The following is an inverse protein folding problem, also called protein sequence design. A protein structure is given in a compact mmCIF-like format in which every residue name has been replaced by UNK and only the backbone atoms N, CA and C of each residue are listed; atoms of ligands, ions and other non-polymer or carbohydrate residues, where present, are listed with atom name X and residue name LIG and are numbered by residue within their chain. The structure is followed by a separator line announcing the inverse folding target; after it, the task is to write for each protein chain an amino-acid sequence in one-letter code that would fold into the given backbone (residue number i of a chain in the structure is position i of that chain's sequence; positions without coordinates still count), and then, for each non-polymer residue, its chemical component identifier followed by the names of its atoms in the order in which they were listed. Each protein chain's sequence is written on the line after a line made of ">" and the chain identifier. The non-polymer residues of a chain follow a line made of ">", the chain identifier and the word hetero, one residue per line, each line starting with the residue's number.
data_IF_606520167012
#
_entry.id   IF_606520167012
#
_cell.length_a   1.000
_cell.length_b   1.000
_cell.length_c   1.000
_cell.angle_alpha   90.00
_cell.angle_beta   90.00
_cell.angle_gamma   90.00
#
_symmetry.space_group_name_H-M   'P 1'
#
loop_
_entity.id
_entity.type
_entity.pdbx_description
1 polymer ?
#
# COMPACT_ATOMS: atom_id res chain seq x y z
N UNK A 1 29.90 -10.68 15.90
CA UNK A 1 29.15 -9.78 15.76
C UNK A 1 27.67 -10.65 15.65
N UNK A 2 27.10 -11.00 17.16
CA UNK A 2 26.18 -11.70 17.22
C UNK A 2 24.90 -11.74 16.47
N UNK A 3 24.44 -12.54 15.92
CA UNK A 3 23.17 -12.37 15.55
C UNK A 3 22.13 -12.92 15.89
N UNK A 4 22.08 -11.83 17.07
CA UNK A 4 20.45 -11.70 17.50
C UNK A 4 19.41 -11.78 16.91
N UNK A 5 18.73 -12.40 16.48
CA UNK A 5 17.61 -12.52 15.67
C UNK A 5 16.46 -11.59 16.75
N UNK A 6 16.62 -10.89 17.80
CA UNK A 6 16.09 -10.42 18.84
C UNK A 6 15.91 -9.04 18.26
N UNK A 7 16.86 -8.52 17.59
CA UNK A 7 17.63 -7.14 17.20
C UNK A 7 17.08 -6.77 16.12
N UNK A 8 16.21 -4.90 15.82
CA UNK A 8 14.95 -4.65 15.16
C UNK A 8 16.08 -4.34 14.21
N UNK A 9 15.59 -4.99 12.45
CA UNK A 9 16.64 -5.14 11.56
C UNK A 9 17.09 -3.68 11.00
N UNK A 10 16.39 -2.05 11.66
CA UNK A 10 17.09 -0.61 12.07
C UNK A 10 17.89 -0.50 13.14
N UNK A 11 19.21 0.01 12.79
CA UNK A 11 20.05 -0.07 13.86
C UNK A 11 18.99 1.11 14.51
N UNK A 12 19.43 1.90 15.88
CA UNK A 12 18.99 2.41 16.40
C UNK A 12 19.38 3.85 15.71
N UNK A 13 20.56 4.49 15.09
CA UNK A 13 21.01 5.06 14.07
C UNK A 13 20.21 5.73 13.27
N UNK A 14 19.26 5.13 12.43
CA UNK A 14 18.78 4.90 11.48
C UNK A 14 17.32 6.44 11.47
N UNK A 15 17.67 7.38 10.99
CA UNK A 15 16.23 7.97 10.77
C UNK A 15 14.75 8.06 11.61
N UNK A 16 14.51 6.80 11.28
CA UNK A 16 13.32 6.56 11.46
C UNK A 16 13.30 5.72 12.46
N UNK A 17 14.16 5.71 13.19
CA UNK A 17 14.62 4.75 14.68
C UNK A 17 13.41 5.37 15.74
N UNK A 18 12.67 6.72 15.47
CA UNK A 18 11.64 7.63 16.52
C UNK A 18 10.53 7.04 16.05
N UNK A 19 10.31 7.38 14.40
CA UNK A 19 8.93 7.22 13.71
C UNK A 19 8.18 6.04 13.85
N UNK A 20 9.28 5.27 13.67
CA UNK A 20 8.35 3.66 13.55
C UNK A 20 7.84 3.14 14.92
N UNK A 21 8.87 3.54 15.82
CA UNK A 21 7.60 3.11 17.59
C UNK A 21 6.70 3.47 17.56
N UNK A 22 6.54 5.11 17.54
CA UNK A 22 5.27 5.62 17.31
C UNK A 22 4.33 5.70 16.55
N UNK A 23 4.77 5.37 15.89
CA UNK A 23 3.35 4.24 14.60
C UNK A 23 3.12 3.13 14.60
N UNK A 24 3.55 2.31 15.60
CA UNK A 24 3.52 1.47 15.49
C UNK A 24 2.79 1.10 16.90
N UNK A 25 2.86 2.24 17.98
CA UNK A 25 1.93 2.54 18.67
C UNK A 25 -0.11 3.06 18.91
N UNK A 26 0.10 3.24 17.08
CA UNK A 26 -1.25 3.67 16.43
C UNK A 26 -2.37 2.88 16.39
N UNK A 27 -2.91 2.81 16.16
CA UNK A 27 -4.48 1.91 16.46
C UNK A 27 -4.41 1.35 15.23
N UNK A 28 -4.43 1.52 13.61
CA UNK A 28 -3.94 1.35 12.01
C UNK A 28 -3.30 2.59 12.03
N UNK A 29 -2.23 2.41 10.63
CA UNK A 29 -1.20 2.53 10.07
C UNK A 29 -1.12 2.14 8.75
N UNK A 30 -1.54 3.14 7.72
CA UNK A 30 -1.02 2.61 6.43
C UNK A 30 0.46 3.23 5.70
N UNK A 31 1.20 2.22 5.31
CA UNK A 31 2.37 2.94 4.25
C UNK A 31 2.02 2.96 3.40
N UNK A 32 1.95 4.16 2.97
CA UNK A 32 1.49 4.35 1.28
C UNK A 32 2.79 4.81 0.08
N UNK A 33 2.51 4.83 -0.74
CA UNK A 33 3.69 5.05 -1.93
C UNK A 33 3.23 3.79 -3.08
N UNK A 34 4.17 4.35 -4.10
CA UNK A 34 4.51 3.43 -5.33
C UNK A 34 5.18 2.13 -4.63
N UNK A 35 5.04 1.05 -5.67
CA UNK A 35 6.02 -0.12 -6.21
C UNK A 35 7.44 0.35 -6.03
N UNK A 36 8.05 -0.41 -5.11
CA UNK A 36 9.36 -0.38 -5.03
C UNK A 36 10.08 1.48 -4.38
N UNK A 37 9.37 1.42 -3.32
CA UNK A 37 9.28 2.68 -2.34
C UNK A 37 9.81 2.16 -0.98
N UNK A 38 10.30 0.84 -0.96
CA UNK A 38 10.70 0.65 0.36
C UNK A 38 9.54 0.88 0.95
N UNK A 39 7.94 0.37 1.19
CA UNK A 39 6.78 -0.17 1.52
C UNK A 39 6.39 -1.28 2.20
N UNK A 40 7.25 -2.41 1.88
CA UNK A 40 7.30 -4.03 2.40
C UNK A 40 8.19 -3.63 3.61
N UNK A 41 9.69 -3.35 3.21
CA UNK A 41 10.35 -3.01 4.50
C UNK A 41 10.14 -2.15 5.64
N UNK A 42 8.89 -1.60 5.34
CA UNK A 42 8.59 -0.50 6.75
C UNK A 42 7.24 -1.29 7.24
N UNK A 43 6.22 -1.78 6.25
CA UNK A 43 5.59 -2.59 6.99
C UNK A 43 6.10 -3.95 7.77
N UNK A 44 7.07 -4.51 7.37
CA UNK A 44 7.99 -5.65 8.12
C UNK A 44 8.27 -4.98 9.38
N UNK A 45 8.92 -3.86 9.28
CA UNK A 45 9.93 -3.25 10.67
C UNK A 45 8.39 -3.01 11.41
N UNK A 46 7.53 -2.19 11.62
CA UNK A 46 6.05 -2.10 12.28
C UNK A 46 5.34 -3.52 12.62
N UNK A 47 5.60 -4.18 11.65
CA UNK A 47 5.21 -5.76 12.46
C UNK A 47 5.86 -6.25 14.00
N UNK A 48 7.38 -6.57 13.04
CA UNK A 48 8.33 -6.41 14.55
C UNK A 48 8.15 -6.11 15.60
N UNK A 49 8.03 -4.66 15.98
CA UNK A 49 8.18 -3.26 16.64
C UNK A 49 6.90 -3.82 17.48
N UNK A 50 5.91 -3.70 16.72
CA UNK A 50 4.64 -3.93 17.35
C UNK A 50 4.35 -5.47 18.22
N UNK A 51 4.83 -6.59 17.82
CA UNK A 51 4.87 -7.78 18.00
C UNK A 51 5.98 -7.96 19.06
N UNK A 52 7.26 -6.94 19.42
CA UNK A 52 7.48 -6.85 20.67
C UNK A 52 7.52 -6.34 21.84
N UNK A 53 6.27 -5.04 21.41
CA UNK A 53 5.27 -4.94 22.37
C UNK A 53 4.11 -5.47 22.50
N UNK A 54 4.13 -7.29 22.13
CA UNK A 54 3.26 -7.62 22.98
C UNK A 54 1.77 -7.93 22.06
N UNK A 55 1.61 -6.70 20.54
CA UNK A 55 0.72 -6.42 19.98
C UNK A 55 0.29 -7.34 19.18
N UNK A 56 -0.96 -7.70 18.58
CA UNK A 56 -1.83 -8.42 17.59
C UNK A 56 -1.43 -8.02 16.49
N UNK A 57 -0.80 -8.15 15.00
CA UNK A 57 -0.67 -7.55 13.99
C UNK A 57 -1.82 -7.72 12.79
N UNK A 58 -2.44 -7.31 12.35
CA UNK A 58 -3.43 -7.64 10.95
C UNK A 58 -3.09 -7.02 10.23
N UNK A 59 -2.99 -7.67 9.03
CA UNK A 59 -2.32 -7.15 7.93
C UNK A 59 -3.51 -6.49 6.64
N UNK A 60 -3.50 -5.78 5.81
CA UNK A 60 -4.00 -5.08 5.08
C UNK A 60 -3.00 -4.68 3.86
N UNK A 61 -3.62 -5.41 2.71
CA UNK A 61 -2.66 -5.53 1.72
C UNK A 61 -3.31 -5.50 0.20
N UNK A 62 -2.70 -4.35 -0.73
CA UNK A 62 -3.48 -4.60 -2.45
C UNK A 62 -3.25 -5.95 -2.52
N UNK A 63 -2.28 -6.68 -2.41
CA UNK A 63 -1.40 -8.16 -3.07
C UNK A 63 -2.56 -9.35 -2.75
N UNK A 64 -2.98 -9.08 -1.26
CA UNK A 64 -3.66 -9.87 -0.55
C UNK A 64 -5.22 -9.94 -0.87
N UNK A 65 -5.69 -8.74 -0.89
CA UNK A 65 -6.99 -8.19 -1.15
C UNK A 65 -7.83 -8.43 -2.29
N UNK A 66 -6.74 -8.07 -3.39
CA UNK A 66 -7.22 -8.25 -4.94
C UNK A 66 -7.42 -9.76 -5.64
N UNK A 67 -6.64 -10.45 -5.22
CA UNK A 67 -7.28 -11.88 -6.03
C UNK A 67 -8.53 -12.47 -5.81
N UNK A 68 -9.05 -12.28 -4.61
CA UNK A 68 -10.32 -13.08 -4.48
C UNK A 68 -11.08 -12.27 -5.05
N UNK A 69 -11.00 -10.63 -5.61
CA UNK A 69 -12.18 -10.42 -6.34
C UNK A 69 -12.09 -10.70 -7.51
N UNK A 70 -11.03 -10.79 -8.63
CA UNK A 70 -10.78 -11.52 -10.03
C UNK A 70 -11.24 -13.16 -10.03
N UNK A 71 -10.96 -13.87 -8.82
CA UNK A 71 -11.57 -15.27 -8.84
C UNK A 71 -12.76 -15.18 -8.59
N UNK A 72 -13.54 -14.37 -8.07
CA UNK A 72 -15.28 -14.44 -7.56
C UNK A 72 -15.84 -14.49 -8.97
N UNK A 73 -16.89 -15.02 -9.07
CA UNK A 73 -17.89 -15.26 -10.05
C UNK A 73 -18.05 -14.23 -11.10
N UNK A 74 -18.73 -12.61 -10.22
CA UNK A 74 -18.73 -11.61 -10.43
C UNK A 74 -17.19 -10.59 -11.21
N UNK A 75 -16.17 -10.87 -10.42
CA UNK A 75 -14.86 -10.85 -10.87
C UNK A 75 -14.21 -10.86 -12.19
N UNK A 76 -14.64 -12.36 -12.43
CA UNK A 76 -14.11 -12.94 -13.30
C UNK A 76 -14.88 -12.54 -14.94
N UNK A 77 -15.75 -11.86 -15.00
CA UNK A 77 -16.05 -10.58 -16.14
C UNK A 77 -15.48 -9.32 -16.49
N UNK A 78 -15.12 -9.50 -15.62
CA UNK A 78 -13.53 -8.19 -15.70
C UNK A 78 -12.20 -8.49 -15.61
N UNK A 79 -11.64 -9.30 -16.28
CA UNK A 79 -9.94 -9.73 -16.32
C UNK A 79 -9.05 -8.52 -16.34
N UNK A 80 -7.95 -8.80 -16.11
CA UNK A 80 -6.77 -8.25 -16.48
C UNK A 80 -6.29 -7.73 -17.56
N UNK A 81 -6.12 -6.47 -17.83
CA UNK A 81 -5.44 -6.47 -19.41
C UNK A 81 -4.24 -6.02 -19.06
N UNK A 82 -3.46 -6.17 -19.97
CA UNK A 82 -2.05 -5.87 -20.39
C UNK A 82 -1.08 -6.39 -19.24
N UNK A 83 -1.47 -6.51 -17.78
CA UNK A 83 -1.13 -7.21 -16.24
C UNK A 83 -1.77 -5.91 -15.52
N UNK A 84 -2.80 -5.22 -16.07
CA UNK A 84 -3.64 -4.16 -15.20
C UNK A 84 -4.75 -4.78 -14.66
N UNK A 85 -5.36 -4.49 -13.43
CA UNK A 85 -6.43 -5.11 -12.85
C UNK A 85 -7.53 -3.83 -13.43
N UNK A 86 -8.87 -4.60 -13.84
CA UNK A 86 -9.67 -4.22 -14.02
C UNK A 86 -10.49 -2.73 -13.21
N UNK A 87 -10.70 -1.88 -13.87
CA UNK A 87 -11.25 -0.61 -13.05
C UNK A 87 -12.34 -0.98 -12.15
N UNK A 88 -13.51 -2.17 -12.77
CA UNK A 88 -14.34 -2.47 -11.70
C UNK A 88 -14.03 -3.39 -10.52
N UNK A 89 -12.90 -4.29 -10.34
CA UNK A 89 -12.21 -4.82 -9.58
C UNK A 89 -11.74 -3.55 -8.54
N UNK A 90 -10.52 -3.10 -8.87
CA UNK A 90 -10.04 -1.93 -8.34
C UNK A 90 -10.63 -1.05 -7.33
N UNK A 91 -12.08 -0.46 -7.90
CA UNK A 91 -12.97 0.09 -7.52
C UNK A 91 -13.66 -0.46 -5.77
N UNK A 92 -14.11 -2.09 -6.41
CA UNK A 92 -14.81 -3.03 -5.34
C UNK A 92 -13.63 -3.33 -4.22
N UNK A 93 -12.29 -3.25 -4.42
CA UNK A 93 -11.57 -3.61 -3.86
C UNK A 93 -11.15 -2.66 -2.77
N UNK A 94 -11.34 -1.32 -3.48
CA UNK A 94 -11.27 -0.20 -2.70
C UNK A 94 -12.39 -0.33 -1.21
N UNK A 95 -13.46 -0.52 -1.85
CA UNK A 95 -15.03 -0.20 -1.21
C UNK A 95 -14.94 -0.89 -0.25
N UNK A 96 -14.47 -2.75 -0.50
CA UNK A 96 -14.11 -3.32 0.36
C UNK A 96 -13.45 -2.81 1.43
N UNK A 97 -12.27 -2.33 1.27
CA UNK A 97 -11.16 -2.28 2.15
C UNK A 97 -12.05 -1.29 3.36
N UNK A 98 -12.75 -0.70 2.72
CA UNK A 98 -13.25 0.35 4.06
C UNK A 98 -13.98 -0.19 4.76
N UNK A 99 -15.45 -1.06 4.47
CA UNK A 99 -16.12 -1.84 5.27
C UNK A 99 -14.93 -2.96 6.30
N UNK A 100 -14.18 -3.53 5.61
CA UNK A 100 -12.99 -4.32 6.61
C UNK A 100 -12.55 -3.50 7.11
N UNK A 101 -12.41 -2.54 7.47
CA UNK A 101 -11.76 -1.43 8.30
C UNK A 101 -12.34 -1.59 9.65
N UNK A 102 -13.74 -1.17 9.18
CA UNK A 102 -14.79 -1.08 10.10
C UNK A 102 -15.57 -1.88 10.98
N UNK A 103 -14.80 -3.46 10.54
CA UNK A 103 -15.83 -4.48 10.71
C UNK A 103 -14.37 -4.91 12.09
N UNK A 104 -13.15 -4.65 11.10
CA UNK A 104 -12.00 -5.36 12.10
C UNK A 104 -11.77 -4.02 13.39
N UNK A 105 -12.25 -2.96 12.92
CA UNK A 105 -12.03 -2.06 14.51
C UNK A 105 -13.08 -2.63 15.39
N UNK A 106 -14.28 -2.57 14.96
CA UNK A 106 -15.65 -3.60 15.99
C UNK A 106 -15.18 -4.75 16.27
N UNK A 107 -14.51 -5.91 15.67
CA UNK A 107 -14.10 -6.97 16.20
C UNK A 107 -13.05 -7.01 17.60
N UNK A 108 -12.25 -5.99 17.27
CA UNK A 108 -10.96 -5.50 18.21
C UNK A 108 -10.66 -4.16 18.36
N UNK A 109 -11.57 -4.11 19.73
CA UNK A 109 -11.79 -2.53 20.54
C UNK A 109 -10.35 -2.32 20.98
N UNK A 110 -9.69 -3.64 21.39
CA UNK A 110 -8.73 -3.25 22.48
C UNK A 110 -7.67 -2.63 21.81
N UNK A 111 -6.30 -1.82 22.43
CA UNK A 111 -5.55 -1.23 22.08
C UNK A 111 -4.30 -2.41 21.79
N UNK A 112 -4.41 -3.19 21.82
CA UNK A 112 -3.48 -4.65 21.78
C UNK A 112 -3.53 -5.31 20.42
N UNK A 113 -4.76 -4.99 19.77
CA UNK A 113 -4.40 -4.70 18.25
C UNK A 113 -3.74 -3.84 17.33
N UNK A 114 -2.92 -4.23 16.47
CA UNK A 114 -2.52 -3.29 15.55
C UNK A 114 -3.01 -3.97 13.97
N UNK A 115 -3.56 -2.33 12.90
CA UNK A 115 -3.99 -2.71 11.47
C UNK A 115 -2.70 -2.26 11.22
N UNK A 116 -1.38 -2.81 10.02
CA UNK A 116 -0.81 -2.21 9.39
C UNK A 116 -1.50 -2.78 7.75
N UNK A 117 -1.55 -1.68 7.07
CA UNK A 117 -1.74 -1.45 5.25
C UNK A 117 -0.68 -1.16 4.95
N UNK A 118 -0.64 -1.46 3.81
CA UNK A 118 -0.05 -1.08 2.64
C UNK A 118 -0.99 -0.98 1.07
N UNK A 119 -0.82 0.64 1.02
CA UNK A 119 -1.31 1.80 -0.16
C UNK A 119 -0.88 2.04 -1.11
N UNK A 120 -0.82 1.04 -2.19
CA UNK A 120 0.14 2.51 -3.31
C UNK A 120 -1.06 3.09 -3.94
N UNK A 121 -1.99 3.29 -3.69
CA UNK A 121 -2.83 4.67 -4.58
C UNK A 121 -3.17 4.43 -6.11
N UNK A 122 -1.84 4.77 -6.36
CA UNK A 122 -1.49 4.81 -7.84
C UNK A 122 -2.54 3.82 -8.42
N UNK A 123 -2.99 4.53 -9.61
CA UNK A 123 -4.66 3.57 -10.06
C UNK A 123 -5.30 3.45 -9.83
N UNK A 124 -5.93 3.82 -8.75
CA UNK A 124 -6.93 3.34 -7.94
C UNK A 124 -6.75 2.36 -7.29
N UNK A 125 -5.67 2.19 -6.27
CA UNK A 125 -5.35 1.13 -5.82
C UNK A 125 -5.54 1.04 -4.03
N UNK A 126 -6.58 1.18 -3.89
CA UNK A 126 -6.75 2.01 -1.98
C UNK A 126 -6.87 2.77 -1.74
N UNK A 127 -7.24 3.59 -2.84
CA UNK A 127 -8.10 5.57 -3.13
C UNK A 127 -9.14 5.90 -1.88
N UNK A 128 -10.14 4.62 -2.13
CA UNK A 128 -10.95 5.11 -1.40
C UNK A 128 -10.37 5.21 0.19
N UNK A 129 -10.02 4.55 0.96
CA UNK A 129 -9.24 5.20 2.17
C UNK A 129 -8.67 6.54 2.30
N UNK A 130 -7.95 7.09 1.29
CA UNK A 130 -8.12 8.35 1.11
C UNK A 130 -9.22 9.25 0.77
N UNK A 131 -10.36 8.82 0.19
CA UNK A 131 -11.39 9.24 0.02
C UNK A 131 -12.16 9.83 0.85
N UNK A 132 -13.12 11.13 1.03
CA UNK A 132 -14.20 11.35 2.25
C UNK A 132 -15.55 10.62 1.43
N UNK A 133 -16.19 9.76 2.26
CA UNK A 133 -16.92 9.00 2.48
C UNK A 133 -17.64 8.89 3.47
N UNK A 134 -19.00 9.12 3.20
CA UNK A 134 -20.29 8.39 4.45
C UNK A 134 -20.57 7.59 4.46
N UNK A 135 -19.27 6.92 5.70
CA UNK A 135 -19.66 5.81 6.11
C UNK A 135 -19.31 5.10 7.11
N UNK A 136 -19.15 3.83 7.74
CA UNK A 136 -18.46 3.46 9.47
C UNK A 136 -16.71 3.59 9.53
N UNK A 137 -16.01 3.76 8.22
CA UNK A 137 -15.01 3.74 7.88
C UNK A 137 -14.51 5.41 8.24
N UNK A 138 -15.18 6.59 7.90
CA UNK A 138 -14.57 7.57 8.09
C UNK A 138 -14.37 8.38 9.33
N UNK A 139 -15.09 7.98 10.06
CA UNK A 139 -14.50 8.33 11.58
C UNK A 139 -13.35 7.63 12.13
N UNK A 140 -12.81 6.53 11.81
CA UNK A 140 -11.35 5.82 12.10
C UNK A 140 -10.66 6.34 10.99
N UNK A 141 -10.34 6.76 10.09
CA UNK A 141 -9.96 7.09 9.12
C UNK A 141 -9.30 8.33 9.22
N UNK A 142 -10.03 9.44 9.88
CA UNK A 142 -9.69 10.55 10.45
C UNK A 142 -9.42 10.73 11.68
N UNK A 143 -9.43 9.74 12.55
CA UNK A 143 -8.89 9.83 13.80
C UNK A 143 -7.51 9.81 14.38
N UNK A 144 -7.11 10.39 15.08
CA UNK A 144 -5.53 10.73 15.37
C UNK A 144 -4.99 8.94 15.98
N UNK A 145 -5.53 8.17 15.77
CA UNK A 145 -5.45 6.91 16.11
C UNK A 145 -5.23 6.02 14.34
N UNK A 146 -5.49 6.71 13.95
CA UNK A 146 -5.30 5.60 12.20
C UNK A 146 -3.86 6.79 11.60
N UNK A 147 -2.94 6.05 10.85
CA UNK A 147 -1.80 7.34 10.48
C UNK A 147 -1.86 7.16 8.96
N UNK A 148 -1.22 8.00 8.30
CA UNK A 148 -0.58 7.40 7.00
C UNK A 148 0.79 7.84 7.00
N UNK A 149 1.98 7.21 6.49
CA UNK A 149 2.95 7.29 6.49
C UNK A 149 3.78 7.35 4.83
N UNK A 150 4.09 8.24 4.65
CA UNK A 150 4.02 8.01 2.90
C UNK A 150 5.76 8.17 2.94
N UNK A 151 6.33 6.57 2.26
CA UNK A 151 7.65 5.99 2.14
C UNK A 151 8.37 7.14 0.96
N UNK A 152 9.27 8.40 1.10
CA UNK A 152 9.46 8.89 0.33
C UNK A 152 10.93 8.16 0.07
N UNK A 153 11.64 7.75 -0.77
CA UNK A 153 12.93 7.04 -1.01
C UNK A 153 13.88 8.77 -1.43
N UNK A 154 14.97 8.58 -1.16
CA UNK A 154 15.47 9.77 -1.82
C UNK A 154 16.45 9.22 -3.41
N UNK A 155 16.85 9.83 -4.30
CA UNK A 155 17.18 9.10 -5.64
C UNK A 155 18.00 8.00 -5.81
N UNK A 156 19.04 7.75 -4.41
CA UNK A 156 20.02 7.25 -4.52
C UNK A 156 18.94 5.69 -4.41
N UNK A 157 18.16 5.64 -3.21
CA UNK A 157 17.61 4.71 -2.28
C UNK A 157 16.80 4.32 -3.56
N UNK A 158 16.28 4.59 -4.45
CA UNK A 158 15.04 4.55 -5.04
C UNK A 158 16.10 3.65 -6.35
N UNK A 159 17.01 4.09 -6.82
CA UNK A 159 17.63 3.48 -7.93
C UNK A 159 18.54 2.07 -7.45
N UNK A 160 18.84 2.31 -6.31
CA UNK A 160 18.89 0.81 -5.52
C UNK A 160 17.72 -0.13 -5.32
N UNK A 161 16.85 0.33 -4.90
CA UNK A 161 15.38 -0.70 -5.18
C UNK A 161 15.09 -0.99 -6.80
N UNK A 162 15.22 -0.01 -7.50
CA UNK A 162 14.99 -0.78 -8.98
C UNK A 162 16.21 -1.57 -9.28
N UNK A 163 17.51 -1.67 -9.03
CA UNK A 163 18.45 -2.21 -9.63
C UNK A 163 18.46 -3.87 -8.42
N UNK A 164 18.05 -4.07 -7.23
CA UNK A 164 17.45 -4.84 -7.00
C UNK A 164 16.35 -5.72 -7.02
N UNK A 165 15.40 -5.17 -7.66
CA UNK A 165 14.61 -5.52 -8.14
C UNK A 165 14.49 -6.45 -9.64
N UNK A 166 15.28 -5.82 -9.84
CA UNK A 166 15.35 -6.35 -11.35
C UNK A 166 16.74 -7.76 -11.28
N UNK A 167 17.39 -7.49 -10.40
CA UNK A 167 17.92 -8.83 -10.06
C UNK A 167 17.37 -10.13 -9.18
N UNK A 168 15.94 -9.77 -8.67
CA UNK A 168 15.30 -10.43 -7.48
C UNK A 168 14.06 -10.95 -8.89
N UNK A 169 13.84 -10.30 -9.50
CA UNK A 169 13.20 -10.84 -11.09
C UNK A 169 13.68 -12.02 -11.69
N UNK A 170 15.17 -11.84 -12.16
CA UNK A 170 15.87 -13.10 -12.49
C UNK A 170 16.06 -14.60 -11.71
N UNK A 171 15.87 -14.32 -10.19
CA UNK A 171 16.41 -14.99 -8.99
C UNK A 171 15.52 -14.88 -7.81
N UNK A 172 14.08 -14.82 -7.84
CA UNK A 172 13.19 -14.94 -6.75
C UNK A 172 13.50 -15.91 -5.45
N UNK A 173 13.66 -14.92 -4.30
CA UNK A 173 13.84 -16.20 -3.42
C UNK A 173 12.68 -16.23 -1.64
N UNK A 174 11.79 -15.72 -2.25
CA UNK A 174 10.27 -15.49 -1.88
C UNK A 174 9.34 -15.72 -2.83
N UNK A 175 8.03 -16.56 -3.07
CA UNK A 175 7.13 -16.77 -3.65
C UNK A 175 6.58 -15.52 -4.27
N UNK A 176 6.47 -14.31 -3.30
CA UNK A 176 5.56 -12.85 -2.98
C UNK A 176 6.54 -12.04 -4.15
N UNK A 177 8.13 -12.57 -4.18
CA UNK A 177 8.73 -11.63 -5.52
C UNK A 177 8.40 -11.89 -6.91
N UNK A 178 8.21 -12.82 -7.27
CA UNK A 178 7.03 -13.36 -8.36
C UNK A 178 6.23 -12.22 -8.68
N UNK A 179 5.37 -11.87 -8.04
CA UNK A 179 4.28 -10.78 -8.05
C UNK A 179 4.85 -9.10 -8.07
N UNK A 180 6.35 -9.06 -7.67
CA UNK A 180 6.42 -7.77 -7.44
C UNK A 180 6.55 -7.41 -8.89
N UNK A 181 6.15 -6.24 -8.99
CA UNK A 181 6.59 -5.16 -10.42
C UNK A 181 7.39 -5.14 -10.93
N UNK A 182 7.54 -5.26 -12.47
CA UNK A 182 8.60 -5.61 -13.08
C UNK A 182 9.27 -3.96 -12.89
N UNK A 183 11.27 -3.84 -13.19
CA UNK A 183 11.31 -1.98 -13.22
C UNK A 183 10.64 -1.53 -14.26
N UNK A 184 10.23 -2.14 -15.42
CA UNK A 184 9.19 -1.24 -16.86
C UNK A 184 8.13 -0.39 -16.00
N UNK A 185 7.18 -1.66 -15.37
CA UNK A 185 6.00 -1.12 -14.66
C UNK A 185 6.44 -0.22 -13.82
N UNK A 186 7.69 0.10 -12.80
CA UNK A 186 7.65 1.02 -11.93
C UNK A 186 8.16 2.48 -12.56
N UNK A 187 8.93 2.23 -14.03
CA UNK A 187 8.92 3.23 -14.88
C UNK A 187 7.62 4.48 -15.38
N UNK A 188 6.49 3.20 -14.94
CA UNK A 188 5.16 3.43 -15.96
C UNK A 188 4.47 4.35 -14.95
N UNK A 189 4.66 3.86 -13.81
CA UNK A 189 3.73 4.14 -12.50
C UNK A 189 4.24 5.79 -11.94
N UNK A 190 5.90 5.72 -12.23
CA UNK A 190 5.75 6.76 -12.21
C UNK A 190 6.05 8.21 -13.18
N UNK A 191 5.81 7.98 -14.40
CA UNK A 191 5.50 8.52 -15.55
C UNK A 191 4.20 8.92 -14.94
N UNK A 192 3.55 7.94 -14.63
CA UNK A 192 1.76 8.24 -14.37
C UNK A 192 1.50 9.54 -13.44
N UNK A 193 2.33 9.36 -12.28
CA UNK A 193 2.32 10.21 -10.96
C UNK A 193 2.74 11.15 -11.53
N UNK A 194 3.83 11.46 -12.10
CA UNK A 194 4.38 12.67 -12.66
C UNK A 194 3.85 13.72 -13.62
N UNK A 195 3.06 12.80 -14.40
CA UNK A 195 1.84 13.84 -15.25
C UNK A 195 0.81 14.32 -14.31
N UNK A 196 0.68 14.03 -13.10
CA UNK A 196 -0.03 14.63 -11.95
C UNK A 196 0.46 16.48 -12.40
N UNK A 197 1.13 16.85 -12.03
CA UNK A 197 2.18 17.86 -11.53
C UNK A 197 2.64 18.33 -12.88
N UNK A 198 3.14 17.50 -14.01
CA UNK A 198 3.82 18.07 -15.37
C UNK A 198 2.88 17.59 -16.15
N UNK A 199 1.67 18.23 -16.59
CA UNK A 199 1.61 18.55 -17.96
C UNK A 199 2.01 18.40 -19.27
N UNK A 200 1.58 17.39 -20.15
CA UNK A 200 2.69 16.43 -21.20
C UNK A 200 3.72 15.55 -21.61
N UNK A 201 3.84 14.67 -20.01
CA UNK A 201 5.14 13.83 -19.56
C UNK A 201 4.48 12.88 -19.86
N UNK A 202 2.83 12.17 -19.83
CA UNK A 202 2.07 11.18 -19.85
C UNK A 202 2.56 10.01 -21.42
N UNK A 203 2.81 10.89 -22.19
CA UNK A 203 3.49 10.39 -23.77
C UNK A 203 4.91 10.54 -24.10
N UNK A 204 5.43 11.29 -22.99
CA UNK A 204 6.81 11.60 -23.16
C UNK A 204 7.63 10.25 -21.79
N UNK A 205 8.86 9.83 -22.14
CA UNK A 205 9.76 9.02 -21.15
C UNK A 205 9.45 9.50 -19.89
N UNK A 206 9.42 8.34 -19.17
CA UNK A 206 9.13 8.59 -17.55
C UNK A 206 10.57 10.08 -17.45
N UNK A 207 10.36 11.45 -16.36
CA UNK A 207 11.31 12.03 -16.03
C UNK A 207 12.09 11.19 -15.08
N UNK A 208 13.22 12.05 -14.77
CA UNK A 208 13.90 11.46 -13.60
C UNK A 208 13.17 11.61 -12.40
N UNK A 209 13.13 10.70 -11.83
CA UNK A 209 12.91 10.28 -10.28
C UNK A 209 13.38 11.99 -9.23
N UNK A 210 11.60 12.45 -8.90
CA UNK A 210 12.33 13.44 -8.16
C UNK A 210 11.32 13.26 -6.98
N UNK A 211 11.96 12.80 -5.53
CA UNK A 211 11.17 12.96 -4.40
C UNK A 211 10.06 13.92 -3.73
N UNK A 212 10.68 15.24 -4.48
CA UNK A 212 9.39 16.32 -3.67
C UNK A 212 8.48 15.85 -4.98
N UNK A 213 8.50 16.22 -5.82
CA UNK A 213 7.30 15.94 -6.75
C UNK A 213 6.06 14.70 -6.46
N UNK A 214 7.18 13.61 -5.96
CA UNK A 214 6.61 12.24 -5.40
C UNK A 214 5.82 12.76 -3.90
N UNK A 215 6.33 13.70 -2.86
CA UNK A 215 5.69 13.75 -1.92
C UNK A 215 4.60 14.97 -1.99
N UNK A 216 4.63 15.46 -2.98
CA UNK A 216 3.57 16.55 -3.22
C UNK A 216 2.53 16.12 -3.87
N UNK A 217 2.30 15.36 -4.55
CA UNK A 217 1.46 14.30 -5.10
C UNK A 217 0.69 13.25 -3.95
N UNK A 218 1.33 12.37 -2.97
CA UNK A 218 1.00 11.93 -2.10
C UNK A 218 0.19 12.38 -1.06
N UNK A 219 1.17 13.91 -0.43
CA UNK A 219 0.49 14.63 0.51
C UNK A 219 -1.17 15.35 0.22
N UNK A 220 -1.23 15.83 -1.11
CA UNK A 220 -2.60 16.26 -1.72
C UNK A 220 -3.78 14.92 -1.48
N UNK A 221 -3.05 13.61 -2.22
CA UNK A 221 -3.79 12.53 -2.08
C UNK A 221 -4.48 12.52 -0.37
N UNK A 222 -3.93 12.39 0.19
CA UNK A 222 -3.91 11.99 1.46
C UNK A 222 -4.34 13.35 2.58
N UNK A 223 -4.40 14.48 1.98
CA UNK A 223 -4.84 15.78 2.66
C UNK A 223 -6.18 15.50 3.51
N UNK A 224 -7.22 14.84 3.36
CA UNK A 224 -7.81 14.83 4.37
C UNK A 224 -7.60 13.82 5.57
N UNK A 225 -5.89 13.26 5.60
CA UNK A 225 -5.95 11.84 6.91
C UNK A 225 -4.89 12.63 7.39
N UNK A 226 -4.52 11.93 8.22
CA UNK A 226 -3.58 12.34 9.28
C UNK A 226 -2.77 11.27 9.06
N UNK A 227 -1.45 12.35 8.47
CA UNK A 227 -0.26 11.77 7.49
C UNK A 227 1.25 12.15 7.92
N UNK A 228 2.01 11.91 7.69
CA UNK A 228 3.99 12.10 7.70
C UNK A 228 4.14 11.39 6.95
N UNK A 229 5.80 12.03 6.56
CA UNK A 229 6.29 11.58 5.63
C UNK A 229 7.78 10.83 6.18
N UNK A 230 7.84 9.78 5.72
CA UNK A 230 9.16 8.53 6.29
C UNK A 230 10.38 9.32 5.35
N UNK A 231 11.12 9.77 5.07
CA UNK A 231 12.19 10.13 4.08
C UNK A 231 13.39 8.62 4.69
N UNK A 232 13.22 8.31 2.81
CA UNK A 232 14.25 6.71 2.99
C UNK A 232 15.53 7.29 2.00
N UNK A 233 16.76 7.99 3.21
CA UNK A 233 18.28 8.64 2.51
C UNK A 233 19.27 7.23 2.67
N UNK A 234 18.97 6.56 2.98
CA UNK A 234 19.85 5.53 3.57
C UNK A 234 19.62 4.15 3.05
N UNK A 235 20.00 3.00 2.00
CA UNK A 235 19.86 2.02 1.81
C UNK A 235 20.28 0.93 2.66
N UNK A 236 19.13 0.56 3.07
CA UNK A 236 18.43 -0.45 3.96
C UNK A 236 19.22 -2.09 3.69
N UNK A 237 20.05 -2.49 4.27
CA UNK A 237 20.21 -4.04 4.68
C UNK A 237 19.45 -4.77 5.34
N UNK A 238 18.57 -5.70 4.48
CA UNK A 238 17.43 -6.70 5.27
C UNK A 238 18.53 -7.67 5.83
N UNK A 239 18.44 -8.23 7.13
CA UNK A 239 18.90 -9.65 7.85
C UNK A 239 18.30 -10.44 7.39
N UNK A 240 17.06 -10.58 7.16
CA UNK A 240 16.01 -11.67 6.04
C UNK A 240 16.51 -11.71 4.60
N UNK A 241 16.45 -13.20 4.53
CA UNK A 241 16.08 -13.29 2.55
C UNK A 241 15.39 -12.56 2.02
N UNK A 242 14.13 -11.91 2.27
CA UNK A 242 13.24 -10.98 2.06
C UNK A 242 12.87 -10.39 2.77
N UNK A 243 11.90 -9.10 2.72
CA UNK A 243 10.78 -8.55 3.18
C UNK A 243 9.61 -9.30 3.63
N UNK A 244 9.71 -10.16 2.92
CA UNK A 244 8.02 -10.77 3.06
C UNK A 244 8.08 -11.82 4.29
N UNK A 245 9.57 -12.14 4.35
CA UNK A 245 9.64 -13.28 6.11
C UNK A 245 9.65 -12.46 6.64
N UNK A 246 8.20 -12.76 7.42
CA UNK A 246 7.82 -12.63 9.10
C UNK A 246 8.01 -13.05 10.26
N UNK A 247 9.07 -13.26 11.11
CA UNK A 247 9.81 -13.83 12.05
C UNK A 247 8.04 -14.34 12.92
N UNK A 248 7.11 -13.35 12.90
CA UNK A 248 6.25 -13.28 14.05
C UNK A 248 4.67 -13.29 13.41
N UNK A 249 3.93 -14.08 14.03
CA UNK A 249 2.46 -14.25 13.55
C UNK A 249 1.93 -13.08 13.22
N UNK A 250 1.14 -12.85 11.50
CA UNK A 250 0.19 -11.66 11.65
C UNK A 250 -1.12 -12.60 10.86
N UNK A 251 -2.08 -11.74 10.76
CA UNK A 251 -3.59 -12.10 10.48
C UNK A 251 -3.83 -11.16 8.91
N UNK A 252 -3.81 -11.38 7.81
CA UNK A 252 -3.81 -10.79 6.73
C UNK A 252 -5.75 -11.21 6.38
N UNK A 253 -5.59 -9.92 6.30
CA UNK A 253 -7.02 -9.51 5.82
C UNK A 253 -7.72 -9.43 4.48
N UNK A 254 -8.22 -10.38 3.91
CA UNK A 254 -9.14 -10.57 2.59
C UNK A 254 -10.12 -11.11 2.50
N UNK A 255 -11.08 -10.62 1.21
CA UNK A 255 -12.49 -11.07 1.18
C UNK A 255 -12.82 -12.80 1.29
N UNK A 256 -13.78 -13.08 1.37
CA UNK A 256 -14.06 -14.16 1.09
C UNK A 256 -14.36 -14.07 -0.51
N UNK A 257 -14.31 -15.05 -1.53
CA UNK A 257 -15.45 -14.57 -2.63
C UNK A 257 -16.49 -13.98 -2.84
N UNK A 258 -17.45 -14.85 -1.70
CA UNK A 258 -18.87 -14.20 -1.70
C UNK A 258 -18.90 -12.70 -1.55
N UNK A 259 -17.92 -12.13 -0.74
CA UNK A 259 -17.90 -10.63 0.38
C UNK A 259 -17.37 -9.86 -1.12
N UNK A 260 -16.41 -10.25 -2.38
CA UNK A 260 -16.10 -10.07 -3.16
C UNK A 260 -17.19 -10.01 -4.24
N UNK A 261 -17.59 -10.66 -4.27
CA UNK A 261 -19.15 -10.55 -5.58
C UNK A 261 -19.58 -9.55 -5.14
N UNK A 262 -20.00 -9.20 -3.90
CA UNK A 262 -21.28 -8.49 -3.24
C UNK A 262 -20.37 -6.78 -3.64
N UNK A 263 -19.56 -6.85 -3.41
CA UNK A 263 -18.79 -5.64 -3.77
C UNK A 263 -18.71 -5.09 -5.23
N UNK A 264 -18.37 -6.24 -6.43
CA UNK A 264 -18.38 -6.28 -7.98
C UNK A 264 -19.53 -6.00 -7.95
N UNK A 265 -20.71 -6.44 -7.74
CA UNK A 265 -22.11 -6.30 -8.41
C UNK A 265 -22.59 -4.80 -7.49
N UNK A 266 -22.49 -4.29 -6.39
CA UNK A 266 -22.22 -2.89 -5.85
C UNK A 266 -21.50 -1.84 -7.02
N UNK A 267 -20.71 -1.96 -7.57
CA UNK A 267 -19.96 -1.13 -8.23
C UNK A 267 -20.60 -1.31 -9.70
N UNK A 268 -20.66 -2.57 -10.40
CA UNK A 268 -22.09 -2.42 -11.48
C UNK A 268 -23.02 -1.41 -11.46
N UNK A 269 -23.72 -1.57 -10.42
CA UNK A 269 -24.74 -0.82 -9.96
C UNK A 269 -24.80 0.40 -9.61
N UNK A 270 -24.07 0.58 -9.31
CA UNK A 270 -23.50 1.97 -9.26
C UNK A 270 -22.53 2.89 -10.57
N UNK A 271 -22.05 2.19 -11.37
CA UNK A 271 -21.53 2.72 -12.77
C UNK A 271 -22.25 1.17 -13.66
N UNK A 272 -23.52 2.10 -14.20
CA UNK A 272 -24.01 1.35 -15.18
C UNK A 272 -23.18 1.33 -16.65
N UNK A 273 -22.56 2.69 -17.02
CA UNK A 273 -21.58 2.81 -17.84
C UNK A 273 -20.15 3.13 -17.35
N UNK A 274 -19.87 2.28 -17.27
CA UNK A 274 -17.93 2.27 -17.12
C UNK A 274 -17.01 3.15 -17.31
N UNK A 275 -17.52 4.09 -18.36
CA UNK A 275 -16.51 5.01 -19.06
C UNK A 275 -16.64 6.44 -17.87
N UNK A 276 -17.65 6.73 -16.99
CA UNK A 276 -17.55 7.40 -16.00
C UNK A 276 -16.65 6.85 -15.09
N UNK A 277 -16.44 5.52 -14.65
CA UNK A 277 -15.63 4.88 -13.43
C UNK A 277 -14.42 4.63 -13.93
N UNK A 278 -14.17 4.56 -15.38
CA UNK A 278 -12.46 4.67 -15.89
C UNK A 278 -12.71 6.55 -15.73
N UNK A 279 -13.27 7.28 -16.28
CA UNK A 279 -13.10 8.98 -15.66
C UNK A 279 -12.60 8.94 -14.60
N UNK A 280 -13.31 8.34 -13.82
CA UNK A 280 -12.79 8.72 -12.47
C UNK A 280 -11.36 8.27 -11.72
N UNK A 281 -11.29 7.06 -12.05
CA UNK A 281 -10.38 6.16 -11.96
C UNK A 281 -9.18 7.22 -12.20
N UNK A 282 -9.22 7.44 -13.65
CA UNK A 282 -8.08 7.99 -14.28
C UNK A 282 -7.49 9.36 -13.32
N UNK A 283 -8.46 9.98 -12.80
CA UNK A 283 -8.55 11.53 -11.78
C UNK A 283 -8.50 10.57 -10.06
N UNK A 284 -7.63 9.69 -10.15
CA UNK A 284 -7.61 8.84 -8.26
C UNK A 284 -6.83 9.68 -7.46
N UNK A 285 -6.05 10.90 -7.97
CA UNK A 285 -5.83 11.72 -7.19
C UNK A 285 -6.34 12.74 -6.52
N UNK A 286 -7.48 12.83 -7.23
CA UNK A 286 -8.77 13.79 -6.68
C UNK A 286 -9.35 13.32 -5.24
N UNK A 287 -8.79 13.59 -4.43
CA UNK A 287 -9.40 12.85 -3.13
C UNK A 287 -10.35 13.85 -2.49
#
# INVERSE_FOLDING_TARGET
>A
MSDDPSQPYLSTSFPLAASLPRLADRRMVFVAGLPGTGKSLLVNQLVHIAARAGRLVHLLQWDVARPPFEASEAGRRYPQVNGVTHAVVRRATGLWARGALAAWDALHPTPEHLLVGETPFVGNRFVELAQRLDDRAEPLLTAASCHFAIAVPSRQVRRFIEAERERRSASPRHPREREDAPPRVLRDLWRDLASIEVPGTAEAPAPPYDPLLYQRVYERVLRHRPHEVLALDAILTTATPSVYDFDVPTHDRAPTEPEADLFVREVERRYPDLSVLDAEIARWWQT
#
